data_IF_405316625085
#
_entry.id   IF_405316625085
#
_cell.length_a   1.000
_cell.length_b   1.000
_cell.length_c   1.000
_cell.angle_alpha   90.00
_cell.angle_beta   90.00
_cell.angle_gamma   90.00
#
_symmetry.space_group_name_H-M   'P 1'
#
loop_
_entity.id
_entity.type
_entity.pdbx_description
1 polymer ?
#
# COMPACT_ATOMS: atom_id res chain seq x y z
N UNK A 1 3.34 6.51 17.71
CA UNK A 1 4.23 6.29 16.47
C UNK A 1 4.30 5.42 16.88
N UNK A 2 3.51 4.52 15.33
CA UNK A 2 3.44 3.27 15.02
C UNK A 2 5.30 3.07 14.72
N UNK A 3 6.06 1.78 15.14
CA UNK A 3 7.34 1.57 14.24
C UNK A 3 7.30 0.61 13.30
N UNK A 4 6.06 0.48 12.34
CA UNK A 4 5.68 -0.34 11.83
C UNK A 4 6.63 0.10 10.41
N UNK A 5 7.46 -1.04 9.92
CA UNK A 5 8.39 -1.39 8.58
C UNK A 5 7.77 -1.48 7.40
N UNK A 6 8.41 -0.94 6.30
CA UNK A 6 8.10 -1.51 5.41
C UNK A 6 7.84 -3.14 5.02
N UNK A 7 8.54 -4.02 5.77
CA UNK A 7 8.29 -5.60 5.91
C UNK A 7 7.04 -5.61 6.32
N UNK A 8 6.54 -4.77 7.24
CA UNK A 8 5.27 -5.29 8.28
C UNK A 8 4.32 -5.01 7.70
N UNK A 9 4.32 -3.27 6.79
CA UNK A 9 3.50 -3.24 5.83
C UNK A 9 3.13 -4.43 4.44
N UNK A 10 4.29 -5.00 3.97
CA UNK A 10 3.90 -5.84 3.30
C UNK A 10 3.67 -7.44 3.96
N UNK A 11 3.76 -7.41 5.17
CA UNK A 11 3.15 -8.64 5.36
C UNK A 11 1.90 -8.78 5.30
N UNK A 12 1.34 -7.55 6.27
CA UNK A 12 -0.05 -6.57 6.46
C UNK A 12 -0.78 -7.20 4.65
N UNK A 13 -0.41 -6.54 3.81
CA UNK A 13 -0.63 -6.77 2.55
C UNK A 13 -0.93 -7.41 2.09
N UNK A 14 0.02 -8.79 2.05
CA UNK A 14 -0.46 -10.24 1.93
C UNK A 14 -1.21 -10.35 2.63
N UNK A 15 -1.97 -9.81 4.22
CA UNK A 15 -2.97 -10.66 4.64
C UNK A 15 -4.29 -10.20 3.99
N UNK A 16 -4.41 -9.09 3.05
CA UNK A 16 -5.27 -8.52 2.48
C UNK A 16 -5.92 -7.12 2.80
N UNK A 17 -4.80 -6.97 3.70
CA UNK A 17 -4.94 -5.55 4.63
C UNK A 17 -4.74 -4.38 3.84
N UNK A 18 -4.83 -3.36 4.28
CA UNK A 18 -4.60 -2.50 3.45
C UNK A 18 -3.65 -0.96 4.36
N UNK A 19 -2.69 -0.68 4.06
CA UNK A 19 -1.78 -0.01 4.91
C UNK A 19 -1.44 1.67 4.27
N UNK A 20 -1.07 2.71 5.22
CA UNK A 20 -0.92 3.68 4.52
C UNK A 20 0.39 4.14 5.34
N UNK A 21 0.87 5.29 5.30
CA UNK A 21 2.14 5.64 6.11
C UNK A 21 1.48 7.15 6.37
N UNK A 22 2.11 7.56 7.71
CA UNK A 22 1.52 9.36 8.35
C UNK A 22 2.39 10.23 7.36
N UNK A 23 3.85 9.98 6.83
CA UNK A 23 4.20 10.69 6.17
C UNK A 23 3.91 11.19 4.36
N UNK A 24 2.81 10.81 4.02
CA UNK A 24 2.45 10.90 2.83
C UNK A 24 1.57 12.30 2.89
N UNK A 25 1.74 13.17 1.97
CA UNK A 25 1.26 14.49 1.26
C UNK A 25 -0.59 14.29 1.28
N UNK A 26 -1.18 13.21 1.50
CA UNK A 26 -2.68 13.12 1.28
C UNK A 26 -3.57 12.60 2.27
N UNK A 27 -4.73 12.91 2.69
CA UNK A 27 -5.55 12.21 3.27
C UNK A 27 -6.97 11.18 2.38
N UNK A 28 -6.21 10.21 3.11
CA UNK A 28 -6.94 8.97 1.86
C UNK A 28 -6.50 8.25 1.39
N UNK A 29 -5.11 8.37 1.40
CA UNK A 29 -4.03 7.56 0.81
C UNK A 29 -3.58 6.05 1.10
N UNK A 30 -3.77 5.06 0.88
CA UNK A 30 -3.25 3.62 0.85
C UNK A 30 -3.02 2.96 0.04
N UNK A 31 -2.17 1.90 0.40
CA UNK A 31 -1.66 0.59 -0.19
C UNK A 31 -2.92 -0.32 -0.27
N UNK A 32 -3.04 -1.65 -1.34
CA UNK A 32 -3.26 -2.40 -1.31
C UNK A 32 -3.30 -3.60 -2.55
N UNK A 33 -2.86 -4.53 -1.79
CA UNK A 33 -2.49 -5.73 -2.64
C UNK A 33 -3.58 -6.59 -3.86
N UNK A 34 -3.42 -6.29 -5.10
CA UNK A 34 -4.15 -6.84 -5.24
C UNK A 34 -3.90 -8.28 -6.13
N UNK A 35 -4.65 -9.36 -6.17
CA UNK A 35 -4.62 -10.56 -6.38
C UNK A 35 -5.36 -10.81 -7.48
N UNK A 36 -5.07 -10.98 -8.81
CA UNK A 36 -5.91 -11.41 -10.06
C UNK A 36 -6.81 -12.34 -9.94
N UNK A 37 -7.87 -11.97 -10.39
CA UNK A 37 -9.33 -12.91 -10.85
C UNK A 37 -9.61 -12.83 -11.90
N UNK A 38 -10.33 -13.23 -12.63
CA UNK A 38 -11.13 -13.11 -14.17
C UNK A 38 -11.18 -12.05 -14.61
N UNK A 39 -11.82 -11.16 -13.99
CA UNK A 39 -12.06 -9.70 -14.19
C UNK A 39 -10.58 -8.42 -14.58
N UNK A 40 -9.40 -9.45 -13.85
CA UNK A 40 -8.54 -8.50 -13.92
C UNK A 40 -7.60 -8.09 -14.92
N UNK A 41 -7.25 -7.12 -15.32
CA UNK A 41 -5.81 -6.49 -16.48
C UNK A 41 -4.92 -7.37 -16.45
N UNK A 42 -4.29 -7.50 -15.10
CA UNK A 42 -2.77 -8.15 -15.18
C UNK A 42 -2.89 -9.16 -14.10
N UNK A 43 -2.07 -10.03 -14.74
CA UNK A 43 -1.83 -12.01 -14.33
C UNK A 43 -0.92 -12.60 -13.43
N UNK A 44 -0.83 -11.29 -12.72
CA UNK A 44 -0.40 -11.86 -11.56
C UNK A 44 -0.28 -10.63 -10.14
N UNK A 45 -0.05 -10.96 -9.52
CA UNK A 45 -0.14 -10.19 -7.79
C UNK A 45 0.48 -8.97 -8.08
N UNK A 46 -0.07 -7.55 -7.85
CA UNK A 46 0.90 -6.28 -7.62
C UNK A 46 0.00 -5.32 -6.44
N UNK A 47 1.16 -4.37 -6.19
CA UNK A 47 0.50 -3.59 -5.43
C UNK A 47 -0.07 -2.06 -6.03
N UNK A 48 -1.18 -1.99 -5.69
CA UNK A 48 -1.89 -0.03 -5.96
C UNK A 48 -2.05 0.56 -5.08
N UNK A 49 -1.98 1.88 -5.16
CA UNK A 49 -2.32 3.10 -4.33
C UNK A 49 -3.49 3.51 -4.75
N UNK A 50 -4.61 4.23 -4.09
CA UNK A 50 -5.69 4.68 -4.08
C UNK A 50 -4.65 6.31 -3.93
N UNK A 51 -5.15 6.87 -4.78
CA UNK A 51 -4.25 8.38 -4.38
C UNK A 51 -5.42 9.70 -3.62
N UNK A 52 -4.82 10.95 -3.45
CA UNK A 52 -5.54 11.72 -3.08
C UNK A 52 -6.57 11.76 -3.19
N UNK A 53 -6.83 12.06 -4.75
CA UNK A 53 -7.79 12.23 -5.82
C UNK A 53 -8.74 11.10 -6.24
N UNK A 54 -8.61 9.67 -5.20
CA UNK A 54 -8.84 8.99 -5.63
C UNK A 54 -9.38 7.88 -6.66
N UNK A 55 -7.84 8.13 -7.24
CA UNK A 55 -7.70 7.35 -8.39
C UNK A 55 -6.32 5.73 -8.16
N UNK A 56 -6.99 4.49 -8.99
CA UNK A 56 -6.10 3.57 -8.80
C UNK A 56 -4.95 3.40 -9.68
N UNK A 57 -3.82 3.25 -8.73
CA UNK A 57 -2.46 3.33 -9.92
C UNK A 57 -1.47 2.53 -9.24
N UNK A 58 -0.60 1.67 -9.91
CA UNK A 58 0.48 1.43 -9.82
C UNK A 58 1.38 1.64 -8.84
N UNK A 59 1.75 1.26 -7.81
CA UNK A 59 2.36 1.45 -7.08
C UNK A 59 4.03 1.10 -7.22
N UNK A 60 5.17 1.97 -7.09
CA UNK A 60 6.49 1.47 -7.26
C UNK A 60 7.39 2.14 -5.57
N UNK A 61 7.28 0.62 -4.49
CA UNK A 61 8.63 1.27 -3.11
C UNK A 61 9.03 2.51 -4.00
N UNK A 62 9.44 3.56 -3.35
CA UNK A 62 10.45 3.97 -3.79
C UNK A 62 11.40 4.39 -2.12
N UNK A 63 12.67 4.63 -2.43
CA UNK A 63 13.59 4.70 -1.11
C UNK A 63 13.47 5.56 0.07
N UNK A 64 12.26 6.43 0.08
CA UNK A 64 11.70 6.74 1.23
C UNK A 64 10.58 5.91 2.03
N UNK A 65 10.12 4.88 1.22
CA UNK A 65 8.95 4.70 1.38
C UNK A 65 9.62 3.22 1.99
N UNK A 66 10.71 2.73 1.15
CA UNK A 66 11.76 1.32 1.81
C UNK A 66 11.86 1.54 3.15
N UNK A 67 12.26 2.55 3.55
CA UNK A 67 13.44 3.10 4.58
C UNK A 67 12.18 3.42 5.60
N UNK A 68 11.13 3.59 5.42
CA UNK A 68 9.64 4.36 6.77
C UNK A 68 9.39 2.85 7.54
N UNK A 69 9.15 3.77 8.48
CA UNK A 69 8.77 3.37 10.04
C UNK A 69 7.64 3.82 10.41
N UNK A 70 7.09 4.51 9.69
CA UNK A 70 5.77 5.30 9.73
C UNK A 70 4.19 4.61 9.07
N UNK A 71 4.78 3.25 8.48
CA UNK A 71 3.42 2.95 8.61
C UNK A 71 2.49 1.98 9.39
N UNK A 72 0.84 2.32 8.77
CA UNK A 72 -0.11 1.85 9.75
C UNK A 72 -0.83 1.08 8.43
N UNK A 73 -1.60 0.05 9.61
CA UNK A 73 -2.56 -1.32 8.89
C UNK A 73 -3.94 -0.28 9.34
N UNK A 74 -4.81 -0.18 7.80
CA UNK A 74 -6.62 0.70 8.20
C UNK A 74 -7.06 -0.56 8.64
N UNK A 75 -7.94 -0.22 9.65
CA UNK A 75 -9.51 -0.75 9.97
C UNK A 75 -10.14 -1.96 9.29
#
# INVERSE_FOLDING_TARGET
MTDLTIGQAVDALRRGRRVVREGWNGKGMWLELQAPDFHSKMTLPYVFMKTAQGDLVPWLCSQTDLLANDWEVLP
#
